data_IF_528252824996
#
_entry.id   IF_528252824996
#
_cell.length_a   1.000
_cell.length_b   1.000
_cell.length_c   1.000
_cell.angle_alpha   90.00
_cell.angle_beta   90.00
_cell.angle_gamma   90.00
#
_symmetry.space_group_name_H-M   'P 1'
#
loop_
_entity.id
_entity.type
_entity.pdbx_description
1 polymer ?
#
# COMPACT_ATOMS: atom_id res chain seq x y z
N UNK A 1 52.93 -32.73 -15.67
CA UNK A 1 52.15 -33.01 -14.85
C UNK A 1 51.26 -31.26 -14.80
N UNK A 2 50.68 -31.47 -15.68
CA UNK A 2 49.89 -29.84 -15.34
C UNK A 2 48.46 -29.97 -14.59
N UNK A 3 48.70 -29.19 -13.41
CA UNK A 3 47.77 -29.09 -12.67
C UNK A 3 46.81 -27.74 -12.96
N UNK A 4 44.96 -28.79 -12.59
CA UNK A 4 43.76 -28.05 -13.00
C UNK A 4 43.12 -27.28 -12.03
N UNK A 5 43.87 -25.74 -11.65
CA UNK A 5 43.10 -25.87 -10.27
C UNK A 5 41.78 -24.58 -10.94
N UNK A 6 40.35 -25.51 -11.17
CA UNK A 6 39.50 -24.21 -11.19
C UNK A 6 38.82 -24.02 -9.78
N UNK A 7 39.04 -22.54 -9.91
CA UNK A 7 38.46 -21.72 -8.98
C UNK A 7 37.01 -21.42 -9.20
N UNK A 8 36.29 -22.27 -8.32
CA UNK A 8 34.74 -21.83 -8.70
C UNK A 8 34.52 -21.08 -8.04
N UNK A 9 34.23 -19.29 -7.99
CA UNK A 9 33.52 -18.84 -7.16
C UNK A 9 32.37 -18.21 -7.04
N UNK A 10 31.68 -19.12 -6.44
CA UNK A 10 30.18 -18.94 -6.22
C UNK A 10 29.99 -17.29 -5.13
N UNK A 11 29.77 -16.54 -6.21
CA UNK A 11 29.10 -14.89 -5.94
C UNK A 11 27.46 -15.64 -6.03
N UNK A 12 27.50 -15.40 -4.61
CA UNK A 12 26.17 -15.07 -4.05
C UNK A 12 25.67 -13.77 -4.16
N UNK A 13 25.04 -13.74 -5.65
CA UNK A 13 24.30 -12.34 -5.65
C UNK A 13 22.48 -12.43 -5.01
N UNK A 14 23.25 -11.63 -3.51
CA UNK A 14 21.90 -11.66 -3.02
C UNK A 14 20.66 -9.90 -4.00
N UNK A 15 20.41 -11.19 -4.77
CA UNK A 15 19.23 -10.38 -5.28
C UNK A 15 18.24 -9.70 -4.16
N UNK A 16 18.46 -8.13 -4.06
CA UNK A 16 17.40 -7.39 -3.64
C UNK A 16 16.03 -7.76 -4.12
N UNK A 17 14.67 -8.47 -4.08
CA UNK A 17 13.62 -8.70 -4.47
C UNK A 17 12.69 -7.76 -3.86
N UNK A 18 12.05 -6.75 -4.53
CA UNK A 18 11.34 -6.24 -3.71
C UNK A 18 9.83 -6.93 -4.25
N UNK A 19 9.39 -6.97 -2.40
CA UNK A 19 8.58 -7.65 -2.34
C UNK A 19 7.05 -6.88 -2.31
N UNK A 20 6.33 -7.61 -3.29
CA UNK A 20 4.76 -7.15 -3.15
C UNK A 20 3.51 -7.77 -2.64
N UNK A 21 3.23 -7.26 -1.40
CA UNK A 21 2.37 -7.73 -0.63
C UNK A 21 0.78 -7.26 -0.95
N UNK A 22 -0.43 -7.99 -0.96
CA UNK A 22 -1.59 -7.37 -0.66
C UNK A 22 -2.26 -7.06 0.34
N UNK A 23 -2.41 -5.69 0.07
CA UNK A 23 -2.88 -5.43 1.47
C UNK A 23 -4.20 -5.08 1.70
N UNK A 24 -4.96 -4.43 0.76
CA UNK A 24 -6.20 -4.62 0.28
C UNK A 24 -7.25 -5.42 -0.52
N UNK A 25 -8.15 -5.68 -0.40
CA UNK A 25 -9.10 -6.07 -1.78
C UNK A 25 -10.24 -6.13 -1.67
N UNK A 26 -10.87 -5.75 -2.38
CA UNK A 26 -12.44 -4.90 -2.82
C UNK A 26 -13.06 -5.45 -3.57
N UNK A 27 -13.75 -5.74 -3.78
CA UNK A 27 -15.12 -5.55 -5.15
C UNK A 27 -14.87 -4.53 -6.35
N UNK A 28 -14.93 -4.58 -7.45
CA UNK A 28 -14.18 -2.95 -8.10
C UNK A 28 -15.31 -2.93 -8.29
N UNK A 29 -15.44 -1.68 -7.81
CA UNK A 29 -16.55 -0.89 -7.95
C UNK A 29 -16.03 0.56 -9.56
N UNK A 30 -17.32 -0.39 -10.15
CA UNK A 30 -17.16 0.51 -11.48
C UNK A 30 -17.92 2.06 -11.39
N UNK A 31 -18.26 2.07 -10.57
CA UNK A 31 -18.72 3.89 -10.58
C UNK A 31 -17.42 4.34 -9.94
N UNK A 32 -16.35 4.04 -9.36
CA UNK A 32 -15.59 4.34 -8.68
C UNK A 32 -14.83 5.03 -9.85
N UNK A 33 -14.30 6.40 -9.74
CA UNK A 33 -13.37 6.90 -10.43
C UNK A 33 -12.00 7.61 -9.57
N UNK A 34 -10.80 7.72 -10.22
CA UNK A 34 -9.68 8.21 -9.33
C UNK A 34 -9.14 7.40 -8.16
N UNK A 35 -9.55 5.94 -8.03
CA UNK A 35 -8.39 5.39 -7.29
C UNK A 35 -7.29 5.91 -6.52
N UNK A 36 -6.83 5.81 -5.34
CA UNK A 36 -5.80 6.40 -5.07
C UNK A 36 -5.28 5.57 -3.24
N UNK A 37 -4.63 4.71 -3.57
CA UNK A 37 -4.19 4.33 -2.33
C UNK A 37 -3.32 5.26 -1.67
N UNK A 38 -3.24 5.47 0.13
CA UNK A 38 -2.43 6.02 0.97
C UNK A 38 -2.40 5.59 1.78
N UNK A 39 -1.18 5.98 2.58
CA UNK A 39 -0.84 5.84 4.33
C UNK A 39 -1.89 6.65 4.67
N UNK A 40 -2.57 6.14 6.06
CA UNK A 40 -3.12 6.94 6.87
C UNK A 40 -2.33 6.61 8.63
N UNK A 41 -2.40 7.67 9.29
CA UNK A 41 -2.09 7.36 10.69
C UNK A 41 -2.43 7.75 11.78
N UNK A 42 -2.07 7.41 12.70
CA UNK A 42 -2.62 7.60 14.30
C UNK A 42 -1.57 8.05 15.33
N UNK A 43 -1.06 9.34 15.95
CA UNK A 43 0.23 9.60 16.39
C UNK A 43 -0.01 9.24 17.52
N UNK A 44 -1.41 9.37 17.96
CA UNK A 44 -1.57 8.96 19.83
C UNK A 44 -1.11 7.53 20.07
N UNK A 45 -1.35 6.39 19.44
CA UNK A 45 -1.64 5.22 19.66
C UNK A 45 -0.54 4.56 18.34
N UNK A 46 0.55 5.10 17.75
CA UNK A 46 1.21 4.88 16.62
C UNK A 46 0.66 3.83 15.79
N UNK A 47 -0.37 3.68 15.21
CA UNK A 47 -0.98 3.25 14.32
C UNK A 47 -0.78 3.87 13.32
N UNK A 48 -0.64 3.00 11.85
CA UNK A 48 -0.67 3.04 10.51
C UNK A 48 -1.56 2.24 9.78
N UNK A 49 -2.22 2.58 8.51
CA UNK A 49 -2.70 1.66 7.96
C UNK A 49 -2.77 2.08 6.46
N UNK A 50 -3.64 1.60 5.43
CA UNK A 50 -4.24 1.63 3.65
C UNK A 50 -5.06 2.11 3.41
N UNK A 51 -5.38 3.09 2.90
CA UNK A 51 -6.94 3.65 2.67
C UNK A 51 -7.01 3.84 1.27
N UNK A 52 -7.82 2.89 0.30
CA UNK A 52 -8.13 3.41 -0.86
C UNK A 52 -9.50 4.18 -0.79
N UNK A 53 -9.03 5.60 -1.50
CA UNK A 53 -9.66 6.61 -1.77
C UNK A 53 -10.22 6.72 -3.26
N UNK A 54 -11.35 6.74 -3.38
CA UNK A 54 -12.44 6.92 -4.69
C UNK A 54 -13.48 7.91 -4.68
N UNK A 55 -13.86 8.31 -5.86
CA UNK A 55 -14.74 9.70 -6.22
C UNK A 55 -16.42 8.71 -6.50
N UNK A 56 -17.21 8.41 -6.25
CA UNK A 56 -18.56 7.94 -7.18
C UNK A 56 -19.14 8.60 -8.04
N UNK A 57 -19.02 8.10 -9.20
CA UNK A 57 -19.56 9.03 -10.43
C UNK A 57 -21.11 8.54 -10.22
N UNK A 58 -21.85 9.70 -9.61
CA UNK A 58 -23.34 9.94 -9.62
C UNK A 58 -23.80 9.98 -10.99
N UNK A 59 -25.18 9.24 -11.92
CA UNK A 59 -25.48 9.59 -13.29
C UNK A 59 -25.93 10.97 -13.33
N UNK A 60 -26.32 11.77 -11.96
CA UNK A 60 -26.74 13.14 -12.05
C UNK A 60 -26.05 14.35 -12.71
N UNK A 61 -26.60 15.19 -13.38
CA UNK A 61 -25.73 16.66 -13.68
C UNK A 61 -25.07 17.27 -12.89
N UNK A 62 -24.72 17.16 -11.46
CA UNK A 62 -24.23 17.71 -10.00
C UNK A 62 -22.49 17.37 -11.04
N UNK A 63 -22.04 18.97 -10.46
CA UNK A 63 -20.49 19.68 -11.16
C UNK A 63 -19.86 18.56 -10.53
N UNK A 64 -18.79 18.24 -11.09
CA UNK A 64 -17.94 16.55 -11.00
C UNK A 64 -17.38 16.80 -9.79
N UNK A 65 -16.61 17.84 -9.25
CA UNK A 65 -16.27 18.49 -7.88
C UNK A 65 -16.99 17.87 -6.92
N UNK A 66 -18.44 17.58 -6.64
CA UNK A 66 -19.50 17.74 -5.80
C UNK A 66 -19.53 16.50 -5.35
N UNK A 67 -19.08 15.17 -6.02
CA UNK A 67 -19.07 13.98 -5.65
C UNK A 67 -18.09 13.71 -4.37
N UNK A 68 -18.73 12.96 -3.11
CA UNK A 68 -18.43 12.55 -2.69
C UNK A 68 -16.88 11.89 -2.34
N UNK A 69 -16.10 12.11 -1.57
CA UNK A 69 -14.73 11.04 -1.35
C UNK A 69 -15.35 9.95 -0.63
N UNK A 70 -14.71 8.92 -0.88
CA UNK A 70 -15.10 7.44 0.06
C UNK A 70 -14.32 7.14 -0.22
N UNK A 71 -13.74 6.25 1.07
CA UNK A 71 -12.23 5.48 1.63
C UNK A 71 -12.88 3.81 2.20
N UNK A 72 -11.65 3.11 2.15
CA UNK A 72 -12.29 1.65 2.54
C UNK A 72 -10.37 1.74 3.16
N UNK A 73 -10.41 1.70 4.24
CA UNK A 73 -9.15 1.39 5.41
C UNK A 73 -9.02 -0.15 5.92
N UNK A 74 -7.74 -0.70 5.74
CA UNK A 74 -7.17 -1.46 6.11
C UNK A 74 -6.26 -1.71 7.36
N UNK A 75 -5.87 -2.21 8.05
CA UNK A 75 -4.93 -2.93 8.81
C UNK A 75 -3.88 -3.48 8.12
N UNK A 76 -2.83 -3.46 8.03
CA UNK A 76 -1.72 -3.79 7.43
C UNK A 76 -0.82 -4.55 8.62
N UNK A 77 -0.67 -5.65 8.49
CA UNK A 77 0.48 -6.68 9.52
C UNK A 77 2.02 -5.97 9.56
N UNK A 78 2.17 -5.46 10.50
CA UNK A 78 3.75 -5.25 10.49
C UNK A 78 3.80 -3.85 10.24
N UNK A 79 2.76 -2.72 9.77
CA UNK A 79 2.79 -1.18 9.27
C UNK A 79 2.74 -0.45 10.60
N UNK A 80 3.03 -0.13 11.13
CA UNK A 80 3.03 0.61 12.51
C UNK A 80 3.48 2.66 12.14
N UNK A 81 3.19 3.56 12.90
CA UNK A 81 3.77 4.83 13.00
C UNK A 81 4.84 4.87 13.90
N UNK A 82 5.85 5.09 13.79
CA UNK A 82 6.56 5.28 14.92
C UNK A 82 6.79 6.84 15.48
N UNK A 83 6.33 7.27 16.79
CA UNK A 83 6.58 8.59 16.94
C UNK A 83 7.55 9.08 17.13
N UNK A 84 8.99 8.49 17.70
CA UNK A 84 9.87 9.11 17.95
C UNK A 84 10.54 9.51 16.88
N UNK A 85 10.71 8.61 15.53
CA UNK A 85 11.13 9.52 14.30
C UNK A 85 10.23 9.95 13.28
N UNK A 86 8.95 9.94 13.72
CA UNK A 86 8.16 10.08 12.83
C UNK A 86 7.89 9.93 11.05
N UNK A 87 8.39 8.08 11.61
CA UNK A 87 7.63 7.37 10.27
C UNK A 87 7.42 6.29 10.18
N UNK A 88 6.27 5.96 9.11
CA UNK A 88 5.63 4.43 9.04
C UNK A 88 6.41 3.56 8.63
N UNK A 89 6.70 2.81 9.33
CA UNK A 89 7.55 1.54 9.12
C UNK A 89 6.64 0.38 9.46
N UNK A 90 7.22 -0.62 7.87
CA UNK A 90 6.50 -1.78 7.98
C UNK A 90 7.85 -2.74 8.33
N UNK A 91 7.32 -3.77 8.98
CA UNK A 91 7.84 -5.16 9.45
C UNK A 91 7.93 -6.15 8.38
N UNK A 92 8.51 -6.39 7.73
CA UNK A 92 8.24 -7.97 7.16
C UNK A 92 9.39 -8.74 7.15
N UNK A 93 9.15 -10.35 7.79
CA UNK A 93 10.20 -11.26 8.08
C UNK A 93 11.51 -10.95 8.34
N UNK A 94 11.23 -9.96 9.73
CA UNK A 94 12.10 -9.34 10.35
C UNK A 94 13.58 -8.05 9.93
N UNK A 95 12.59 -8.03 8.65
CA UNK A 95 13.15 -6.60 7.96
C UNK A 95 12.22 -5.17 8.12
N UNK A 96 13.18 -3.92 8.91
CA UNK A 96 12.21 -2.73 8.93
C UNK A 96 12.24 -2.48 7.63
N UNK A 97 11.27 -1.86 7.26
CA UNK A 97 11.29 -0.71 5.92
C UNK A 97 10.74 0.30 6.19
N UNK A 98 11.42 1.51 6.47
CA UNK A 98 10.84 2.57 6.40
C UNK A 98 9.97 3.11 5.01
N UNK A 99 9.00 3.18 5.06
CA UNK A 99 8.02 3.59 4.22
C UNK A 99 7.79 5.05 3.05
N UNK A 100 7.43 5.62 4.55
CA UNK A 100 6.86 7.14 4.49
C UNK A 100 7.47 7.99 6.01
N UNK A 101 8.00 9.32 5.09
CA UNK A 101 7.79 10.33 6.71
C UNK A 101 6.80 11.27 7.00
N UNK A 102 6.16 11.36 7.76
CA UNK A 102 4.98 12.40 8.04
C UNK A 102 5.38 13.38 8.93
N UNK A 103 5.34 14.55 8.40
CA UNK A 103 5.43 15.97 8.64
C UNK A 103 3.93 16.90 9.02
N UNK A 104 3.96 17.28 10.31
CA UNK A 104 2.88 18.22 10.24
C UNK A 104 3.28 19.29 9.58
N UNK A 105 1.90 19.92 8.64
CA UNK A 105 2.97 21.34 8.18
C UNK A 105 1.35 22.12 8.52
N UNK A 106 1.33 23.23 9.15
CA UNK A 106 0.65 24.57 8.96
C UNK A 106 0.64 25.56 10.46
N UNK A 107 -0.12 26.00 10.60
CA UNK A 107 0.02 26.87 11.96
C UNK A 107 -1.61 26.88 12.84
N UNK A 108 -1.73 26.51 13.80
CA UNK A 108 -2.71 26.03 15.01
C UNK A 108 -3.73 25.32 14.26
N UNK A 109 -4.90 25.28 14.00
CA UNK A 109 -5.81 24.99 14.10
C UNK A 109 -5.94 24.40 12.16
N UNK A 110 -4.82 24.89 11.42
CA UNK A 110 -4.75 24.54 10.24
C UNK A 110 -3.43 23.70 9.98
N UNK A 111 -3.15 22.80 10.80
CA UNK A 111 -2.40 21.71 10.73
C UNK A 111 -2.53 20.51 10.65
N UNK A 112 -2.07 20.40 9.04
CA UNK A 112 -2.15 18.77 8.95
C UNK A 112 -0.63 17.65 8.63
N UNK A 113 -1.19 16.62 8.60
CA UNK A 113 -0.46 15.60 8.17
C UNK A 113 0.13 15.70 6.58
N UNK A 114 1.35 16.20 6.54
CA UNK A 114 2.26 15.68 4.79
C UNK A 114 2.74 14.27 4.68
N UNK A 115 2.46 13.40 4.27
CA UNK A 115 3.02 12.25 4.56
C UNK A 115 3.72 11.79 2.62
N UNK A 116 5.20 11.66 2.89
CA UNK A 116 6.26 11.55 2.16
C UNK A 116 6.49 10.09 2.15
N UNK A 117 6.42 9.34 0.51
CA UNK A 117 6.55 7.75 0.50
C UNK A 117 8.35 8.62 0.82
N UNK A 118 8.77 7.01 1.10
CA UNK A 118 10.06 6.70 1.52
C UNK A 118 10.71 5.65 0.26
N UNK A 119 10.78 4.47 1.27
CA UNK A 119 11.10 3.16 0.90
C UNK A 119 9.94 2.23 0.27
N UNK A 120 8.61 2.38 0.31
CA UNK A 120 7.93 1.83 -0.28
C UNK A 120 6.70 2.16 -1.28
N UNK A 121 6.45 1.59 -1.60
CA UNK A 121 4.94 2.11 -3.00
C UNK A 121 3.93 1.22 -2.62
N UNK A 122 2.61 2.05 -2.88
CA UNK A 122 1.55 1.74 -3.02
C UNK A 122 0.90 1.83 -4.36
N UNK A 123 0.52 0.73 -5.04
CA UNK A 123 0.15 0.21 -6.26
C UNK A 123 -1.23 -0.54 -6.25
N UNK A 124 -2.21 0.17 -7.17
CA UNK A 124 -3.61 -0.21 -7.68
C UNK A 124 -3.68 -1.03 -8.44
N UNK A 125 -4.55 -2.16 -8.27
CA UNK A 125 -4.55 -2.95 -9.47
C UNK A 125 -6.21 -3.49 -9.67
N UNK A 126 -6.49 -3.93 -11.00
CA UNK A 126 -7.63 -4.87 -11.21
C UNK A 126 -7.27 -6.32 -11.10
N UNK A 127 -7.67 -7.21 -11.08
CA UNK A 127 -7.24 -8.60 -11.06
C UNK A 127 -9.27 -9.33 -11.23
N UNK A 128 -9.10 -10.33 -11.98
CA UNK A 128 -9.97 -11.38 -11.95
C UNK A 128 -9.73 -12.50 -11.42
N UNK A 129 -10.97 -12.67 -10.26
CA UNK A 129 -10.70 -13.93 -9.10
C UNK A 129 -11.75 -14.44 -9.30
N UNK A 130 -11.79 -15.89 -9.24
CA UNK A 130 -12.78 -17.02 -8.82
C UNK A 130 -13.17 -16.51 -7.86
N UNK A 131 -14.24 -16.58 -7.36
CA UNK A 131 -14.99 -16.69 -5.88
C UNK A 131 -15.67 -17.88 -5.78
N UNK A 132 -15.49 -18.34 -4.75
CA UNK A 132 -16.52 -19.08 -4.41
C UNK A 132 -17.17 -18.96 -3.04
N UNK A 133 -18.74 -18.44 -3.26
CA UNK A 133 -19.47 -18.30 -2.02
C UNK A 133 -20.16 -19.31 -1.16
N UNK A 134 -19.81 -20.52 -1.24
CA UNK A 134 -20.13 -21.56 -1.10
C UNK A 134 -21.55 -22.33 -1.88
N UNK A 135 -21.97 -21.68 -2.56
CA UNK A 135 -23.15 -21.63 -3.72
C UNK A 135 -22.75 -22.01 -5.15
N UNK A 136 -21.96 -20.91 -5.63
CA UNK A 136 -21.33 -21.08 -7.06
C UNK A 136 -20.20 -20.65 -6.87
N UNK A 137 -19.19 -20.68 -7.77
CA UNK A 137 -17.53 -20.69 -8.59
C UNK A 137 -17.89 -19.46 -9.59
N UNK A 138 -17.96 -18.38 -9.75
CA UNK A 138 -17.61 -17.24 -10.70
C UNK A 138 -16.82 -16.10 -10.19
N UNK A 139 -16.14 -15.94 -11.56
CA UNK A 139 -15.21 -15.11 -12.03
C UNK A 139 -15.93 -13.42 -11.42
N UNK A 140 -15.21 -13.19 -10.65
CA UNK A 140 -15.24 -11.30 -9.91
C UNK A 140 -14.09 -10.89 -10.44
N UNK A 141 -14.74 -9.34 -10.78
CA UNK A 141 -13.82 -8.26 -11.08
C UNK A 141 -13.15 -7.63 -9.31
N UNK A 142 -12.16 -7.88 -9.12
CA UNK A 142 -11.56 -7.13 -7.69
C UNK A 142 -10.45 -6.25 -7.43
N UNK A 143 -10.52 -5.13 -7.09
CA UNK A 143 -9.31 -4.17 -6.77
C UNK A 143 -8.44 -4.82 -5.91
N UNK A 144 -7.12 -4.66 -6.14
CA UNK A 144 -6.09 -5.06 -5.05
C UNK A 144 -5.22 -3.65 -4.75
N UNK A 145 -4.64 -3.60 -3.42
CA UNK A 145 -3.90 -2.40 -3.42
C UNK A 145 -2.44 -3.41 -2.61
N UNK A 146 -1.38 -3.10 -3.53
CA UNK A 146 -0.37 -3.90 -3.35
C UNK A 146 0.50 -2.48 -2.14
N UNK A 147 1.18 -3.03 -1.03
CA UNK A 147 2.33 -2.78 -1.01
C UNK A 147 3.41 -2.81 -1.36
N UNK A 148 4.30 -2.42 -2.00
CA UNK A 148 5.70 -2.76 -2.30
C UNK A 148 6.83 -2.36 -2.06
N UNK A 149 7.55 -3.03 -1.43
CA UNK A 149 8.77 -2.69 -0.57
C UNK A 149 10.15 -2.49 -1.83
N UNK A 150 10.62 -1.70 -1.46
CA UNK A 150 12.29 -1.50 -2.20
C UNK A 150 13.27 -1.20 -1.80
N UNK A 151 14.04 -2.64 -1.55
CA UNK A 151 15.44 -2.97 -0.64
C UNK A 151 16.49 -2.53 -0.90
#
# INVERSE_FOLDING_TARGET
MKFLTLVFAVLCIAQAQAAETVVLEVPKNSWARELKAVFEVNKDNGRAWVSLNFREQFGGSGSRRDAPQMSVSTRVAGLSYDTASQNIIFEQDGALTECASVRTRGVSIFRHDNITMTGCKLKVRHVKKMVDNGYEVRKEDRTQVLLITNN
#
